data_IF_155043401196
#
_entry.id   IF_155043401196
#
_cell.length_a   1.000
_cell.length_b   1.000
_cell.length_c   1.000
_cell.angle_alpha   90.00
_cell.angle_beta   90.00
_cell.angle_gamma   90.00
#
_symmetry.space_group_name_H-M   'P 1'
#
loop_
_entity.id
_entity.type
_entity.pdbx_description
1 polymer ?
#
# COMPACT_ATOMS: atom_id res chain seq x y z
N UNK A 1 -50.76 -8.35 32.57
CA UNK A 1 -49.59 -7.77 33.04
C UNK A 1 -49.28 -6.82 31.38
N UNK A 2 -49.56 -5.68 31.74
CA UNK A 2 -48.91 -4.79 30.36
C UNK A 2 -47.31 -4.96 30.19
N UNK A 3 -47.14 -5.00 28.37
CA UNK A 3 -45.69 -5.36 28.05
C UNK A 3 -44.79 -3.89 28.55
N UNK A 4 -44.35 -3.85 28.47
CA UNK A 4 -42.71 -3.29 29.17
C UNK A 4 -42.44 -2.82 28.12
N UNK A 5 -42.55 -1.16 27.62
CA UNK A 5 -41.70 -1.04 26.26
C UNK A 5 -40.35 -1.01 26.28
N UNK A 6 -39.71 -1.49 25.55
CA UNK A 6 -38.33 -1.70 25.64
C UNK A 6 -36.91 -0.13 25.86
N UNK A 7 -38.04 0.80 25.86
CA UNK A 7 -37.70 2.36 26.03
C UNK A 7 -37.68 2.53 27.48
N UNK A 8 -38.41 1.68 28.30
CA UNK A 8 -38.26 2.34 29.41
C UNK A 8 -37.66 0.83 30.38
N UNK A 9 -37.08 0.37 29.77
CA UNK A 9 -35.67 -0.29 30.35
C UNK A 9 -34.56 0.60 30.75
N UNK A 10 -33.89 0.19 32.03
CA UNK A 10 -32.68 1.56 32.51
C UNK A 10 -31.92 1.60 31.07
N UNK A 11 -31.27 2.23 31.15
CA UNK A 11 -29.78 2.58 30.15
C UNK A 11 -28.79 1.65 30.01
N UNK A 12 -28.77 0.89 30.91
CA UNK A 12 -27.61 0.49 31.08
C UNK A 12 -28.27 -1.34 31.14
N UNK A 13 -29.12 -1.82 30.96
CA UNK A 13 -30.02 -2.87 30.55
C UNK A 13 -30.11 -2.86 29.01
N UNK A 14 -30.56 -1.58 28.80
CA UNK A 14 -30.94 -1.37 26.98
C UNK A 14 -29.40 -1.63 26.36
N UNK A 15 -28.14 -1.30 27.23
CA UNK A 15 -27.04 -1.48 26.45
C UNK A 15 -26.74 -3.01 26.46
N UNK A 16 -26.86 -3.27 27.51
CA UNK A 16 -26.42 -5.30 27.95
C UNK A 16 -27.02 -6.03 26.33
N UNK A 17 -28.37 -5.26 26.27
CA UNK A 17 -29.45 -6.04 25.20
C UNK A 17 -28.75 -5.75 23.82
N UNK A 18 -28.44 -4.17 23.51
CA UNK A 18 -27.29 -3.84 22.38
C UNK A 18 -26.07 -4.53 22.22
N UNK A 19 -24.93 -4.83 22.92
CA UNK A 19 -24.14 -5.51 22.61
C UNK A 19 -24.05 -7.25 22.32
N UNK A 20 -25.41 -7.66 23.20
CA UNK A 20 -26.01 -8.85 23.18
C UNK A 20 -26.05 -9.36 21.53
N UNK A 21 -27.22 -8.20 21.16
CA UNK A 21 -27.58 -7.86 19.50
C UNK A 21 -26.32 -7.64 18.59
N UNK A 22 -26.00 -6.74 18.98
CA UNK A 22 -24.48 -6.60 18.01
C UNK A 22 -22.99 -7.53 17.63
N UNK A 23 -22.75 -7.84 18.77
CA UNK A 23 -21.76 -8.74 18.92
C UNK A 23 -21.98 -10.06 18.17
N UNK A 24 -20.88 -10.27 17.30
CA UNK A 24 -21.20 -11.70 16.35
C UNK A 24 -19.53 -12.71 17.14
N UNK A 25 -19.91 -13.79 17.30
CA UNK A 25 -18.48 -14.55 17.51
C UNK A 25 -17.53 -14.67 17.28
N UNK A 26 -17.40 -14.31 15.55
CA UNK A 26 -16.22 -14.36 14.84
C UNK A 26 -16.35 -12.70 14.22
N UNK A 27 -17.25 -11.78 14.45
CA UNK A 27 -17.26 -10.37 14.58
C UNK A 27 -17.61 -10.31 12.57
N UNK A 28 -16.51 -9.44 11.99
CA UNK A 28 -17.24 -8.66 10.64
C UNK A 28 -16.06 -8.93 9.69
N UNK A 29 -16.27 -9.44 8.52
CA UNK A 29 -15.96 -9.83 7.78
C UNK A 29 -15.80 -8.39 6.52
N UNK A 30 -14.42 -7.84 6.10
CA UNK A 30 -14.13 -7.22 4.65
C UNK A 30 -14.72 -7.63 3.66
N UNK A 31 -15.91 -7.55 2.80
CA UNK A 31 -15.80 -7.90 1.57
C UNK A 31 -15.56 -7.61 0.59
N UNK A 32 -14.38 -7.83 -0.30
CA UNK A 32 -13.88 -6.83 -1.44
C UNK A 32 -14.43 -6.36 -2.78
N UNK A 33 -15.32 -7.59 -2.96
CA UNK A 33 -16.07 -7.02 -4.19
C UNK A 33 -17.11 -6.33 -3.80
N UNK A 34 -17.80 -6.27 -2.83
CA UNK A 34 -18.73 -5.13 -2.60
C UNK A 34 -18.43 -4.00 -1.80
N UNK A 35 -16.82 -4.27 -1.18
CA UNK A 35 -16.54 -3.09 -0.73
C UNK A 35 -17.43 -2.83 0.59
N UNK A 36 -18.10 -3.82 1.40
CA UNK A 36 -18.39 -3.75 2.27
C UNK A 36 -18.24 -4.61 3.41
N UNK A 37 -18.76 -4.19 4.90
CA UNK A 37 -18.95 -5.27 5.83
C UNK A 37 -19.78 -6.05 5.83
N UNK A 38 -19.34 -7.86 5.84
CA UNK A 38 -20.72 -8.84 6.39
C UNK A 38 -20.40 -9.58 7.69
N UNK A 39 -20.97 -10.39 8.29
CA UNK A 39 -20.66 -11.15 9.47
C UNK A 39 -19.46 -12.02 8.65
N UNK A 40 -18.82 -12.73 9.65
CA UNK A 40 -17.81 -13.31 9.15
C UNK A 40 -17.81 -14.55 8.48
N UNK A 41 -19.05 -15.40 8.58
CA UNK A 41 -19.90 -16.25 7.64
C UNK A 41 -20.08 -15.71 6.18
N UNK A 42 -20.13 -14.75 5.97
CA UNK A 42 -20.71 -14.34 4.15
C UNK A 42 -22.42 -13.19 4.43
N UNK A 43 -22.36 -13.99 5.65
CA UNK A 43 -24.50 -13.28 5.78
C UNK A 43 -24.12 -11.15 6.10
N UNK A 44 -25.39 -11.28 5.61
CA UNK A 44 -25.77 -9.66 5.36
C UNK A 44 -25.42 -9.16 7.22
N UNK A 45 -25.06 -8.23 7.50
CA UNK A 45 -25.11 -7.85 8.94
C UNK A 45 -26.37 -7.49 9.53
N UNK A 46 -27.26 -7.52 10.50
CA UNK A 46 -28.36 -7.33 10.92
C UNK A 46 -28.14 -6.30 11.72
N UNK A 47 -28.65 -5.51 11.14
CA UNK A 47 -28.83 -3.93 12.14
C UNK A 47 -30.46 -3.29 12.10
N UNK A 48 -31.31 -4.30 11.89
CA UNK A 48 -32.58 -3.86 11.91
C UNK A 48 -32.69 -3.16 13.16
N UNK A 49 -31.97 -3.18 14.54
CA UNK A 49 -32.61 -2.80 15.64
C UNK A 49 -31.96 -0.97 15.79
N UNK A 50 -31.16 -1.38 14.68
CA UNK A 50 -30.92 0.74 14.82
C UNK A 50 -31.79 1.46 13.92
N UNK A 51 -32.84 0.66 13.12
CA UNK A 51 -33.74 1.40 12.50
C UNK A 51 -34.83 1.46 12.95
N UNK A 52 -35.18 0.89 14.37
CA UNK A 52 -36.48 1.43 14.69
C UNK A 52 -36.81 2.21 15.28
N UNK A 53 -35.67 3.10 16.18
CA UNK A 53 -36.61 4.54 16.50
C UNK A 53 -35.15 5.48 16.59
N UNK A 54 -35.38 6.46 16.59
CA UNK A 54 -34.21 7.82 17.23
C UNK A 54 -33.09 7.49 18.39
N UNK A 55 -34.00 7.06 19.04
CA UNK A 55 -33.27 7.23 20.81
C UNK A 55 -32.70 5.68 20.65
N UNK A 56 -32.90 4.38 19.94
CA UNK A 56 -31.98 3.31 19.94
C UNK A 56 -30.72 3.56 18.97
N UNK A 57 -31.35 4.19 17.88
CA UNK A 57 -30.36 4.41 16.73
C UNK A 57 -29.15 5.48 17.20
N UNK A 58 -29.01 6.39 17.91
CA UNK A 58 -28.41 7.36 18.87
C UNK A 58 -27.76 6.41 19.60
N UNK A 59 -27.93 5.89 20.40
CA UNK A 59 -27.61 4.36 21.32
C UNK A 59 -26.45 3.83 20.95
N UNK A 60 -26.73 3.03 19.64
CA UNK A 60 -26.22 2.04 18.92
C UNK A 60 -25.03 2.34 17.80
N UNK A 61 -25.18 3.80 17.25
CA UNK A 61 -24.75 4.19 16.41
C UNK A 61 -23.09 3.35 16.46
N UNK A 62 -22.14 3.49 17.33
CA UNK A 62 -20.70 3.41 17.23
C UNK A 62 -20.86 1.44 17.73
N UNK A 63 -22.04 0.61 18.17
CA UNK A 63 -21.64 -0.37 19.17
C UNK A 63 -21.46 -1.46 17.93
N UNK A 64 -22.09 -1.68 16.32
CA UNK A 64 -21.33 -2.67 16.07
C UNK A 64 -20.28 -2.93 15.81
N UNK A 65 -19.47 -1.44 15.13
CA UNK A 65 -18.16 -1.59 14.93
C UNK A 65 -16.85 -1.29 16.73
N UNK A 66 -17.31 -1.03 17.81
CA UNK A 66 -16.78 -1.11 19.29
C UNK A 66 -16.71 -2.62 19.20
N UNK A 67 -17.88 -3.15 19.31
CA UNK A 67 -18.13 -4.85 19.65
C UNK A 67 -17.09 -5.74 19.03
N UNK A 68 -17.22 -5.90 17.92
CA UNK A 68 -17.01 -6.72 16.78
C UNK A 68 -15.32 -6.23 16.40
N UNK A 69 -14.69 -7.92 15.99
CA UNK A 69 -13.98 -7.63 15.50
C UNK A 69 -13.57 -7.43 14.00
N UNK A 70 -13.15 -6.58 13.50
CA UNK A 70 -13.11 -6.31 11.69
C UNK A 70 -11.79 -6.89 10.84
N UNK A 71 -11.89 -8.08 10.54
CA UNK A 71 -11.27 -8.75 9.97
C UNK A 71 -11.18 -8.47 8.03
N UNK A 72 -9.85 -8.34 7.61
CA UNK A 72 -9.39 -8.38 6.70
C UNK A 72 -8.27 -9.10 5.97
N UNK A 73 -8.47 -10.13 4.72
CA UNK A 73 -7.73 -10.93 3.89
C UNK A 73 -7.37 -9.54 2.88
N UNK A 74 -5.76 -10.38 2.30
CA UNK A 74 -5.47 -10.58 1.02
C UNK A 74 -6.28 -10.79 0.08
N UNK A 75 -6.67 -10.22 -0.67
CA UNK A 75 -7.53 -9.93 -2.34
C UNK A 75 -6.76 -10.62 -3.52
N UNK A 76 -7.57 -11.57 -3.75
CA UNK A 76 -7.35 -11.83 -5.19
C UNK A 76 -8.62 -11.40 -6.04
N UNK A 77 -8.64 -10.74 -7.07
CA UNK A 77 -9.82 -11.11 -7.90
C UNK A 77 -9.22 -11.36 -9.33
N UNK A 78 -9.89 -12.28 -10.39
CA UNK A 78 -9.25 -12.30 -11.66
C UNK A 78 -9.64 -11.45 -12.42
N UNK A 79 -10.05 -10.23 -12.35
CA UNK A 79 -10.34 -9.14 -13.13
C UNK A 79 -9.32 -8.15 -12.75
N UNK A 80 -8.69 -7.92 -11.40
CA UNK A 80 -7.86 -7.55 -11.01
C UNK A 80 -6.19 -7.81 -11.42
N UNK A 81 -5.78 -9.05 -11.54
CA UNK A 81 -4.93 -9.62 -11.56
C UNK A 81 -3.70 -8.81 -12.16
N UNK A 82 -4.17 -8.49 -13.66
CA UNK A 82 -3.47 -7.75 -14.50
C UNK A 82 -3.14 -6.25 -13.81
N UNK A 83 -4.00 -5.71 -13.30
CA UNK A 83 -4.23 -4.22 -12.49
C UNK A 83 -3.12 -4.24 -11.63
N UNK A 84 -3.10 -5.47 -10.29
CA UNK A 84 -2.09 -4.99 -9.34
C UNK A 84 -0.91 -6.06 -9.80
N UNK A 85 -0.63 -6.62 -11.16
CA UNK A 85 0.86 -7.08 -11.84
C UNK A 85 1.27 -5.77 -12.40
N UNK A 86 0.43 -4.82 -13.11
CA UNK A 86 1.10 -3.56 -13.53
C UNK A 86 1.62 -2.69 -12.43
N UNK A 87 0.37 -2.40 -10.88
CA UNK A 87 0.61 -1.55 -10.27
C UNK A 87 1.94 -2.24 -9.46
N UNK A 88 2.70 -3.93 -9.22
CA UNK A 88 3.62 -4.10 -8.93
C UNK A 88 4.81 -3.71 -9.74
N UNK A 89 4.44 -3.61 -10.81
CA UNK A 89 5.97 -3.42 -12.13
C UNK A 89 5.57 -2.16 -11.76
N UNK A 90 4.97 -1.14 -11.60
CA UNK A 90 4.74 0.60 -11.67
C UNK A 90 5.43 0.77 -9.93
N UNK A 91 5.05 0.36 -8.86
CA UNK A 91 5.85 0.96 -7.38
C UNK A 91 7.46 0.35 -7.87
N UNK A 92 8.01 -0.99 -8.81
CA UNK A 92 9.29 -1.29 -8.67
C UNK A 92 9.88 -0.50 -9.66
N UNK A 93 9.32 0.46 -10.99
CA UNK A 93 10.11 1.21 -11.67
C UNK A 93 9.87 2.20 -11.32
N UNK A 94 9.07 2.95 -10.39
CA UNK A 94 9.88 4.23 -9.74
C UNK A 94 10.68 4.52 -8.53
N UNK A 95 10.21 3.36 -8.35
CA UNK A 95 11.77 3.07 -6.91
C UNK A 95 12.65 2.86 -7.33
N UNK A 96 13.28 2.59 -8.76
CA UNK A 96 14.81 2.54 -9.43
C UNK A 96 14.81 3.96 -9.99
N UNK A 97 13.56 4.30 -10.73
CA UNK A 97 13.90 5.99 -10.97
C UNK A 97 14.14 6.86 -9.97
N UNK A 98 13.85 6.84 -8.31
CA UNK A 98 13.89 7.73 -7.62
C UNK A 98 15.63 7.26 -6.88
N UNK A 99 15.99 5.90 -7.09
CA UNK A 99 17.02 5.76 -6.85
C UNK A 99 18.32 6.19 -7.22
N UNK A 100 17.74 5.99 -9.30
CA UNK A 100 18.84 6.37 -9.86
C UNK A 100 19.08 7.88 -9.87
N UNK A 101 18.11 8.66 -9.54
CA UNK A 101 18.14 10.48 -9.23
C UNK A 101 18.67 10.63 -8.07
N UNK A 102 18.76 9.60 -7.48
CA UNK A 102 19.50 10.26 -6.13
C UNK A 102 20.66 10.11 -6.24
N UNK A 103 21.54 8.76 -6.56
CA UNK A 103 23.00 8.50 -7.16
C UNK A 103 23.62 9.70 -8.19
N UNK A 104 22.49 9.79 -8.98
CA UNK A 104 23.19 10.82 -10.24
C UNK A 104 23.23 12.31 -9.44
N UNK A 105 22.19 13.18 -8.92
CA UNK A 105 22.56 14.29 -7.81
C UNK A 105 23.38 13.61 -6.91
N UNK A 106 23.51 13.03 -6.18
CA UNK A 106 24.80 12.70 -5.56
C UNK A 106 26.37 12.74 -6.27
N UNK A 107 26.23 12.33 -7.44
CA UNK A 107 27.55 12.36 -8.09
C UNK A 107 27.84 13.68 -8.87
N UNK A 108 26.85 14.31 -8.78
CA UNK A 108 26.81 15.98 -9.38
C UNK A 108 26.92 16.71 -8.09
N UNK A 109 27.30 16.44 -6.65
CA UNK A 109 27.40 16.92 -5.41
C UNK A 109 26.05 17.44 -4.76
N UNK A 110 25.64 17.55 -5.10
CA UNK A 110 23.67 18.01 -4.75
C UNK A 110 23.42 17.29 -3.50
N UNK A 111 24.57 15.90 -3.25
CA UNK A 111 23.91 15.58 -1.90
C UNK A 111 25.24 15.82 -0.65
N UNK A 112 24.99 17.09 -0.53
CA UNK A 112 26.13 17.49 0.63
C UNK A 112 26.64 17.25 2.06
N UNK A 113 27.31 17.61 2.39
CA UNK A 113 27.64 16.84 3.61
C UNK A 113 26.30 17.15 5.07
N UNK A 114 26.00 18.30 4.78
CA UNK A 114 24.93 18.78 5.53
C UNK A 114 23.65 17.79 5.50
N UNK A 115 23.42 17.07 4.33
CA UNK A 115 22.20 16.28 3.72
C UNK A 115 22.82 14.97 4.21
N UNK A 116 24.09 14.09 4.12
CA UNK A 116 24.39 13.23 4.53
C UNK A 116 24.32 13.13 6.25
N UNK A 117 24.10 14.45 6.96
CA UNK A 117 24.21 14.02 8.34
C UNK A 117 22.47 14.26 9.10
N UNK A 118 22.08 14.79 7.71
CA UNK A 118 20.36 14.66 8.07
C UNK A 118 19.84 13.65 8.03
N UNK A 119 20.50 12.55 6.65
CA UNK A 119 20.39 11.16 6.28
C UNK A 119 20.27 10.67 7.47
N UNK A 120 21.73 10.59 8.00
CA UNK A 120 22.29 9.88 9.11
C UNK A 120 21.49 9.83 10.42
N UNK A 121 20.88 11.08 11.04
CA UNK A 121 20.11 11.04 12.01
C UNK A 121 19.01 10.59 11.51
N UNK A 122 18.05 10.46 10.27
CA UNK A 122 17.15 9.31 10.54
C UNK A 122 17.36 7.78 10.16
N UNK A 123 18.24 8.07 9.21
CA UNK A 123 18.37 6.66 8.49
C UNK A 123 20.34 6.21 8.63
N UNK A 124 20.54 6.12 9.46
CA UNK A 124 21.90 5.63 9.91
C UNK A 124 22.86 4.70 8.89
N UNK A 125 22.02 3.51 8.61
CA UNK A 125 22.94 2.76 8.08
C UNK A 125 22.57 2.98 6.46
N UNK A 126 22.07 3.64 6.05
CA UNK A 126 21.79 4.25 5.01
C UNK A 126 23.24 4.86 3.77
N UNK A 127 23.78 6.01 4.96
CA UNK A 127 25.04 7.18 4.59
C UNK A 127 25.94 6.36 3.75
N UNK A 128 26.71 5.19 4.65
CA UNK A 128 27.44 4.40 3.92
C UNK A 128 26.67 3.55 2.07
N UNK A 129 26.05 3.43 2.66
CA UNK A 129 25.60 2.78 1.19
C UNK A 129 25.69 3.57 -0.19
N UNK A 130 24.75 4.91 0.45
CA UNK A 130 24.44 6.26 -0.36
C UNK A 130 25.98 6.30 -1.00
N UNK A 131 27.15 6.57 -0.19
CA UNK A 131 28.16 7.08 -0.14
C UNK A 131 29.13 6.06 -1.28
N UNK A 132 28.44 5.36 -1.23
CA UNK A 132 28.83 4.06 -2.17
C UNK A 132 28.59 3.99 -3.53
N UNK A 133 27.54 4.25 -3.28
CA UNK A 133 26.42 4.47 -4.87
C UNK A 133 27.12 5.41 -5.35
N UNK A 134 27.12 6.73 -4.96
CA UNK A 134 27.72 7.98 -5.42
C UNK A 134 29.03 7.65 -5.64
N UNK A 135 29.91 7.07 -5.47
CA UNK A 135 31.30 7.03 -6.08
C UNK A 135 31.29 5.87 -7.44
N UNK A 136 29.90 4.96 -7.60
CA UNK A 136 30.00 4.77 -8.45
C UNK A 136 28.83 4.26 -9.69
N UNK A 137 28.62 5.68 -10.04
CA UNK A 137 26.85 5.75 -10.79
C UNK A 137 26.63 4.69 -11.87
N UNK A 138 28.21 4.28 -12.37
CA UNK A 138 27.75 3.53 -13.73
C UNK A 138 26.88 1.95 -12.88
N UNK A 139 27.12 1.87 -11.91
CA UNK A 139 26.41 0.76 -11.73
C UNK A 139 24.93 0.67 -12.15
N UNK A 140 24.90 1.80 -11.75
CA UNK A 140 22.89 2.32 -11.63
C UNK A 140 22.65 2.73 -12.79
N UNK A 141 23.44 2.92 -13.17
CA UNK A 141 23.25 3.80 -15.09
C UNK A 141 22.39 2.57 -16.10
N UNK A 142 22.83 1.23 -16.08
CA UNK A 142 21.59 -0.35 -16.33
C UNK A 142 21.28 -0.92 -15.95
N UNK A 143 20.34 -0.04 -14.96
CA UNK A 143 19.51 -1.48 -14.17
C UNK A 143 18.01 -0.57 -14.48
N UNK A 144 18.38 0.07 -15.35
CA UNK A 144 16.75 0.42 -15.90
C UNK A 144 16.14 -0.43 -17.61
N UNK A 145 16.79 -1.69 -17.49
CA UNK A 145 16.75 -2.87 -18.09
C UNK A 145 15.15 -3.03 -19.11
N UNK A 146 14.36 -2.33 -17.89
CA UNK A 146 13.07 -3.26 -18.13
C UNK A 146 13.09 -4.57 -18.28
N UNK A 147 13.94 -5.42 -17.65
CA UNK A 147 14.11 -6.79 -17.25
C UNK A 147 13.19 -7.18 -16.37
N UNK A 148 12.54 -6.35 -15.26
CA UNK A 148 11.62 -6.94 -14.34
C UNK A 148 10.68 -7.48 -15.03
N UNK A 149 9.73 -7.16 -15.53
CA UNK A 149 8.68 -8.21 -16.15
C UNK A 149 9.20 -9.56 -16.86
N UNK A 150 10.33 -9.12 -17.30
CA UNK A 150 10.88 -10.89 -17.82
C UNK A 150 11.49 -11.85 -16.87
N UNK A 151 12.10 -11.04 -15.97
CA UNK A 151 12.92 -12.31 -14.49
C UNK A 151 11.54 -12.33 -14.02
N UNK A 152 9.87 -11.95 -13.79
CA UNK A 152 9.16 -12.53 -13.20
C UNK A 152 8.35 -13.40 -13.92
N UNK A 153 8.26 -13.10 -15.40
CA UNK A 153 7.82 -14.02 -16.10
C UNK A 153 8.44 -15.22 -16.19
N UNK A 154 9.99 -15.34 -16.56
CA UNK A 154 10.61 -16.30 -15.64
C UNK A 154 10.83 -17.31 -14.64
N UNK A 155 10.62 -16.69 -13.71
CA UNK A 155 10.38 -17.65 -11.98
C UNK A 155 9.12 -18.29 -12.03
N UNK A 156 9.77 -19.80 -11.51
CA UNK A 156 9.20 -20.59 -11.38
C UNK A 156 8.19 -20.51 -10.28
N UNK A 157 9.04 -20.24 -9.19
CA UNK A 157 8.19 -19.99 -7.89
C UNK A 157 7.88 -18.42 -7.70
N UNK A 158 6.80 -18.44 -7.14
CA UNK A 158 6.16 -17.13 -6.16
C UNK A 158 6.22 -17.20 -4.92
N UNK A 159 7.75 -16.87 -4.65
CA UNK A 159 7.95 -15.68 -3.50
C UNK A 159 7.21 -14.66 -3.81
N UNK A 160 6.30 -13.79 -3.02
CA UNK A 160 6.27 -12.71 -3.12
C UNK A 160 7.70 -12.32 -2.64
N UNK A 161 7.78 -11.67 -4.62
CA UNK A 161 9.01 -10.91 -4.75
C UNK A 161 8.70 -9.65 -4.04
N UNK A 162 8.41 -9.51 -2.66
CA UNK A 162 8.20 -8.39 -1.93
C UNK A 162 8.59 -7.16 -2.44
N UNK A 163 8.01 -6.19 -3.59
CA UNK A 163 7.32 -4.88 -3.32
C UNK A 163 7.70 -4.32 -2.15
N UNK A 164 7.62 -4.68 -1.13
CA UNK A 164 8.15 -4.28 0.46
C UNK A 164 9.19 -5.04 0.84
N UNK A 165 9.46 -6.53 0.87
CA UNK A 165 9.97 -7.42 1.87
C UNK A 165 11.22 -8.06 1.10
N UNK A 166 11.34 -7.63 -0.79
CA UNK A 166 12.38 -8.95 -1.21
C UNK A 166 13.60 -7.85 -0.54
N UNK A 167 15.40 -8.82 -0.54
CA UNK A 167 16.43 -7.90 -0.43
C UNK A 167 16.48 -7.64 -1.48
N UNK A 168 17.31 -6.38 -1.96
CA UNK A 168 17.24 -5.81 -2.91
C UNK A 168 18.72 -5.39 -3.29
N UNK A 169 19.26 -5.93 -4.68
CA UNK A 169 20.86 -6.09 -5.02
C UNK A 169 21.38 -4.12 -5.24
N UNK A 170 20.15 -3.29 -5.22
CA UNK A 170 20.32 -2.21 -5.84
C UNK A 170 21.76 -1.45 -5.13
N UNK A 171 21.21 -1.30 -4.42
CA UNK A 171 22.99 -1.20 -2.90
C UNK A 171 23.24 -2.42 -2.56
N UNK A 172 24.71 -2.57 -3.19
CA UNK A 172 25.09 -4.05 -3.07
C UNK A 172 25.57 -4.45 -1.84
N UNK A 173 25.16 -5.48 -1.30
CA UNK A 173 25.61 -5.78 0.10
C UNK A 173 24.53 -4.97 1.39
N UNK A 174 23.22 -4.73 0.93
CA UNK A 174 22.22 -4.08 1.63
C UNK A 174 21.11 -5.53 1.43
N UNK A 175 20.80 -6.03 2.92
CA UNK A 175 20.24 -6.26 3.79
C UNK A 175 19.13 -6.07 4.76
N UNK A 176 18.04 -5.57 4.17
CA UNK A 176 17.02 -4.62 4.55
C UNK A 176 15.67 -5.26 3.88
N UNK A 177 14.77 -4.77 4.62
CA UNK A 177 13.52 -4.51 3.86
C UNK A 177 13.15 -3.57 2.48
N UNK A 178 13.00 -3.76 1.71
CA UNK A 178 12.93 -2.82 0.71
C UNK A 178 12.13 -1.21 0.52
N UNK A 179 10.87 -1.61 1.50
CA UNK A 179 10.44 -0.71 2.45
C UNK A 179 11.08 1.07 2.67
N UNK A 180 12.34 0.04 3.62
CA UNK A 180 12.62 0.88 4.59
C UNK A 180 13.84 1.52 3.43
N UNK A 181 14.48 0.84 3.10
CA UNK A 181 15.27 1.67 1.45
C UNK A 181 14.54 2.47 0.89
N UNK A 182 13.24 2.57 0.45
CA UNK A 182 12.62 3.74 -0.63
C UNK A 182 11.86 4.32 0.60
N UNK A 183 11.48 4.51 1.37
CA UNK A 183 11.45 5.46 2.35
C UNK A 183 12.73 6.29 2.78
N UNK A 184 13.81 5.76 2.74
CA UNK A 184 15.53 6.50 3.09
C UNK A 184 15.81 7.35 1.50
N UNK A 185 15.49 6.68 0.46
CA UNK A 185 15.23 7.16 -0.95
C UNK A 185 14.60 8.80 -1.12
N UNK A 186 13.59 8.28 -0.63
CA UNK A 186 12.48 9.10 -1.28
C UNK A 186 12.80 10.30 0.24
N UNK A 187 13.19 10.36 1.09
CA UNK A 187 13.77 11.15 2.46
C UNK A 187 14.99 12.28 2.05
N UNK A 188 16.25 11.26 1.04
CA UNK A 188 17.08 12.05 0.84
C UNK A 188 16.65 12.70 -0.68
N UNK A 189 15.93 12.59 -1.38
CA UNK A 189 15.36 12.80 -2.73
C UNK A 189 14.73 14.75 -2.18
N UNK A 190 14.17 14.03 -1.12
CA UNK A 190 13.12 15.27 -0.89
C UNK A 190 14.21 16.37 0.05
N UNK A 191 15.30 16.20 1.06
CA UNK A 191 16.25 16.88 1.26
C UNK A 191 17.00 17.53 0.05
N UNK A 192 17.71 16.56 -1.39
CA UNK A 192 17.98 17.78 -2.13
C UNK A 192 16.95 18.11 -3.46
N UNK A 193 16.33 18.01 -2.90
CA UNK A 193 15.18 18.92 -3.55
C UNK A 193 14.60 20.30 -2.77
N UNK A 194 14.74 20.22 -1.61
CA UNK A 194 15.03 21.34 -1.22
C UNK A 194 16.24 22.53 -1.15
N UNK A 195 17.71 22.07 -1.55
CA UNK A 195 18.59 22.60 -1.69
C UNK A 195 18.34 22.89 -3.24
N UNK A 196 17.78 22.40 -4.05
CA UNK A 196 17.89 22.86 -5.45
C UNK A 196 17.23 24.08 -5.59
N UNK A 197 17.54 24.98 -6.83
CA UNK A 197 17.41 26.45 -6.95
C UNK A 197 16.32 26.48 -7.70
N UNK A 198 15.62 27.30 -8.49
CA UNK A 198 14.78 27.21 -8.99
C UNK A 198 14.97 26.87 -10.76
N UNK A 199 16.39 26.53 -10.95
CA UNK A 199 16.83 26.36 -12.25
C UNK A 199 16.88 24.90 -12.72
N UNK A 200 17.41 24.93 -13.89
CA UNK A 200 17.04 23.39 -13.98
C UNK A 200 19.16 23.10 -13.73
N UNK A 201 19.17 21.73 -13.26
CA UNK A 201 20.63 21.34 -13.46
C UNK A 201 21.23 20.96 -14.09
N UNK A 202 22.71 21.67 -14.10
CA UNK A 202 23.34 21.90 -15.28
C UNK A 202 24.10 20.92 -15.40
N UNK A 203 23.74 20.38 -16.78
CA UNK A 203 24.63 18.66 -17.53
C UNK A 203 24.72 17.86 -16.68
N UNK A 204 23.80 16.52 -16.90
CA UNK A 204 24.35 15.79 -17.88
C UNK A 204 23.26 15.49 -19.13
N UNK A 205 23.87 14.92 -19.76
CA UNK A 205 23.18 15.08 -21.28
C UNK A 205 22.20 13.98 -21.87
N UNK A 206 21.37 13.37 -20.18
CA UNK A 206 20.47 12.42 -20.63
C UNK A 206 19.19 13.01 -19.50
N UNK A 207 18.16 13.46 -20.30
CA UNK A 207 16.79 13.05 -19.68
C UNK A 207 16.94 11.92 -18.68
N UNK A 208 17.29 11.85 -17.15
CA UNK A 208 16.51 11.33 -16.53
C UNK A 208 15.43 10.84 -16.51
N UNK A 209 14.31 9.16 -16.54
CA UNK A 209 13.42 8.79 -17.39
C UNK A 209 12.74 9.58 -15.91
N UNK A 210 11.65 10.63 -16.15
CA UNK A 210 10.48 11.00 -15.15
C UNK A 210 10.92 11.78 -14.31
N UNK A 211 12.07 12.52 -15.14
CA UNK A 211 12.35 13.80 -14.19
C UNK A 211 13.07 14.71 -15.33
N UNK A 212 12.72 16.17 -15.33
CA UNK A 212 13.61 17.29 -16.48
C UNK A 212 14.36 18.23 -15.72
N UNK A 213 15.19 17.76 -14.76
CA UNK A 213 15.96 18.36 -14.22
C UNK A 213 15.70 19.46 -13.22
N UNK A 214 14.59 20.21 -13.09
CA UNK A 214 14.02 21.05 -11.66
C UNK A 214 13.36 20.32 -10.97
N UNK A 215 13.24 21.37 -9.38
CA UNK A 215 12.73 20.87 -8.27
C UNK A 215 11.28 20.71 -8.62
N UNK A 216 10.28 21.43 -9.43
CA UNK A 216 8.84 21.35 -8.75
C UNK A 216 8.97 19.73 -9.75
N UNK A 217 9.71 19.29 -10.65
CA UNK A 217 9.09 18.33 -11.51
C UNK A 217 9.45 17.12 -10.59
N UNK A 218 10.84 17.34 -9.71
CA UNK A 218 11.27 16.21 -8.86
C UNK A 218 10.04 15.86 -7.46
N UNK A 219 9.32 17.18 -6.96
CA UNK A 219 8.77 16.94 -5.69
C UNK A 219 6.98 16.11 -6.70
N UNK A 220 6.86 16.37 -8.16
CA UNK A 220 5.37 16.32 -8.32
C UNK A 220 5.84 14.80 -8.98
N UNK A 221 7.38 14.70 -9.16
CA UNK A 221 7.42 12.93 -9.13
C UNK A 221 6.94 12.17 -8.39
N UNK A 222 7.47 12.65 -6.82
CA UNK A 222 7.73 12.11 -5.88
C UNK A 222 6.36 11.69 -5.14
N UNK A 223 5.83 12.81 -5.27
CA UNK A 223 3.77 12.51 -5.11
C UNK A 223 3.31 12.07 -5.73
N UNK A 224 3.80 11.92 -6.41
CA UNK A 224 2.94 10.72 -7.37
C UNK A 224 3.40 9.32 -7.50
N UNK A 225 4.24 9.13 -6.49
CA UNK A 225 5.17 8.04 -6.66
C UNK A 225 4.64 6.55 -5.77
N UNK A 226 3.66 5.56 -6.24
CA UNK A 226 2.55 5.02 -5.52
C UNK A 226 3.41 4.33 -4.34
N UNK A 227 2.77 4.25 -3.22
CA UNK A 227 3.52 3.39 -1.92
C UNK A 227 2.46 2.13 -2.15
N UNK A 228 3.30 0.98 -1.51
CA UNK A 228 3.04 -0.74 -1.61
C UNK A 228 1.98 -1.11 -0.76
N UNK A 229 1.59 -0.02 0.20
CA UNK A 229 0.68 -0.50 0.47
C UNK A 229 -0.67 0.30 0.07
N UNK A 230 -0.67 0.99 -1.01
CA UNK A 230 -1.72 1.53 -1.85
C UNK A 230 -2.65 0.70 -2.30
N UNK A 231 -4.09 1.18 -2.55
CA UNK A 231 -4.75 0.69 -4.24
C UNK A 231 -5.00 1.72 -4.45
N UNK A 232 -4.07 2.14 -5.68
CA UNK A 232 -4.72 2.98 -6.32
C UNK A 232 -6.23 2.74 -7.63
N UNK A 233 -6.60 4.06 -8.14
CA UNK A 233 -7.68 3.68 -9.17
C UNK A 233 -6.86 3.14 -10.43
N UNK A 234 -7.50 2.37 -11.20
CA UNK A 234 -7.34 1.83 -12.53
C UNK A 234 -6.84 2.94 -13.20
N UNK A 235 -7.27 4.33 -13.37
CA UNK A 235 -7.12 5.20 -14.00
C UNK A 235 -5.87 6.01 -13.80
N UNK A 236 -5.24 5.96 -12.32
CA UNK A 236 -3.99 6.63 -12.09
C UNK A 236 -3.01 5.17 -12.92
N UNK A 237 -3.40 3.88 -12.44
CA UNK A 237 -2.56 2.93 -12.89
C UNK A 237 -2.20 3.09 -14.26
N UNK A 238 -3.23 3.30 -15.23
CA UNK A 238 -3.15 3.70 -16.64
C UNK A 238 -2.32 5.14 -17.00
N UNK A 239 -2.57 6.00 -16.35
CA UNK A 239 -2.08 7.41 -16.81
C UNK A 239 -0.64 7.04 -16.45
N UNK A 240 -0.32 6.94 -15.03
CA UNK A 240 1.48 6.49 -14.75
C UNK A 240 1.84 5.61 -15.84
N UNK A 241 1.13 5.01 -16.31
CA UNK A 241 1.75 3.25 -17.07
C UNK A 241 1.87 4.14 -18.72
N UNK A 242 1.32 4.83 -19.14
CA UNK A 242 1.52 5.00 -20.20
C UNK A 242 2.60 6.11 -20.45
N UNK A 243 2.56 7.24 -19.18
CA UNK A 243 3.76 7.98 -18.96
C UNK A 243 4.84 7.48 -18.86
N UNK A 244 5.15 6.62 -18.28
CA UNK A 244 6.44 5.40 -18.22
C UNK A 244 6.66 4.51 -19.25
N UNK A 245 5.90 4.40 -20.53
CA UNK A 245 5.81 3.78 -21.46
C UNK A 245 6.00 2.39 -21.68
N UNK A 246 4.88 2.06 -20.39
CA UNK A 246 4.62 0.65 -20.38
C UNK A 246 3.78 0.17 -20.88
N UNK A 247 3.27 -0.04 -22.58
CA UNK A 247 2.20 -0.70 -23.10
C UNK A 247 2.48 -2.14 -23.64
N UNK A 248 4.08 -2.04 -24.02
CA UNK A 248 4.41 -3.73 -24.64
C UNK A 248 4.33 -4.54 -23.36
N UNK A 249 4.70 -3.65 -22.12
CA UNK A 249 4.73 -4.29 -20.85
C UNK A 249 3.11 -5.05 -20.07
N UNK A 250 2.01 -4.08 -20.29
CA UNK A 250 0.99 -3.93 -20.41
C UNK A 250 -0.21 -4.78 -21.19
N UNK A 251 0.69 -5.17 -22.10
CA UNK A 251 0.55 -5.86 -22.91
C UNK A 251 -0.01 -7.14 -22.92
N UNK A 252 1.81 -7.53 -22.31
CA UNK A 252 2.41 -8.82 -21.57
C UNK A 252 1.44 -9.44 -20.65
N UNK A 253 1.23 -8.08 -19.46
CA UNK A 253 0.50 -9.09 -18.43
C UNK A 253 -0.81 -9.30 -18.51
N UNK A 254 -1.72 -8.88 -19.80
CA UNK A 254 -3.07 -9.15 -20.04
C UNK A 254 -3.00 -10.75 -20.49
N UNK A 255 -2.03 -10.60 -21.98
CA UNK A 255 -1.83 -12.58 -22.65
C UNK A 255 -1.25 -13.22 -21.41
N UNK A 256 -1.22 -13.11 -20.07
CA UNK A 256 -0.88 -13.97 -19.18
C UNK A 256 -1.99 -15.06 -18.74
N UNK A 257 -3.32 -14.77 -19.62
CA UNK A 257 -4.30 -15.41 -19.30
C UNK A 257 -4.26 -16.91 -20.46
N UNK A 258 -3.55 -16.19 -21.52
CA UNK A 258 -3.65 -17.16 -22.98
C UNK A 258 -2.52 -18.23 -22.72
N UNK A 259 -1.64 -18.44 -21.94
CA UNK A 259 -0.51 -19.07 -22.25
C UNK A 259 -0.65 -20.53 -21.83
N UNK A 260 -1.87 -21.13 -22.30
CA UNK A 260 -2.19 -22.48 -22.42
C UNK A 260 -0.90 -23.72 -22.76
N UNK A 261 0.43 -23.04 -23.22
CA UNK A 261 1.63 -23.76 -24.28
C UNK A 261 2.29 -24.35 -23.11
N UNK A 262 2.49 -24.62 -21.77
CA UNK A 262 2.79 -24.92 -20.90
C UNK A 262 4.54 -24.46 -20.87
N UNK A 263 4.94 -23.51 -21.43
CA UNK A 263 6.16 -22.60 -21.25
C UNK A 263 6.24 -22.22 -20.00
N UNK A 264 5.29 -21.55 -19.05
CA UNK A 264 5.17 -21.23 -17.81
C UNK A 264 4.20 -22.30 -17.33
N UNK A 265 5.24 -22.78 -16.24
CA UNK A 265 4.32 -24.04 -15.61
C UNK A 265 3.65 -23.84 -14.42
N UNK A 266 3.28 -22.73 -14.00
CA UNK A 266 2.39 -22.42 -12.66
C UNK A 266 1.38 -21.49 -12.77
N UNK A 267 0.42 -22.22 -12.33
CA UNK A 267 -0.72 -21.16 -12.41
C UNK A 267 -1.04 -19.54 -11.80
N UNK A 268 -0.55 -18.81 -12.80
CA UNK A 268 -0.42 -17.64 -12.87
C UNK A 268 -1.33 -16.78 -12.15
N UNK A 269 -2.58 -17.18 -11.93
CA UNK A 269 -3.77 -16.41 -11.62
C UNK A 269 -3.59 -16.66 -9.79
N UNK A 270 -2.22 -16.71 -9.37
CA UNK A 270 -2.48 -16.63 -7.92
C UNK A 270 -1.04 -15.41 -7.31
N UNK A 271 -0.21 -14.87 -8.40
CA UNK A 271 0.72 -14.03 -8.30
C UNK A 271 0.43 -12.92 -7.78
N UNK A 272 -0.28 -11.98 -8.32
CA UNK A 272 -0.76 -10.61 -7.87
C UNK A 272 -2.18 -10.41 -7.24
N UNK A 273 -2.05 -9.68 -5.72
CA UNK A 273 -2.76 -9.94 -4.63
C UNK A 273 -3.11 -8.16 -4.42
N UNK A 274 -3.76 -7.66 -3.86
CA UNK A 274 -3.42 -6.85 -2.91
C UNK A 274 -3.58 -7.34 -1.01
N UNK A 275 -2.47 -6.61 -0.54
CA UNK A 275 -2.12 -7.29 1.01
C UNK A 275 -3.60 -7.09 1.82
N UNK A 276 -4.16 -7.78 2.77
CA UNK A 276 -5.01 -7.41 3.99
C UNK A 276 -4.68 -6.05 4.38
N UNK A 277 -3.18 -5.49 4.73
CA UNK A 277 -3.01 -4.08 5.45
C UNK A 277 -3.57 -3.22 4.20
N UNK A 278 -2.95 -3.12 2.89
CA UNK A 278 -3.57 -2.18 1.66
C UNK A 278 -4.98 -2.14 1.76
N UNK A 279 -5.67 -3.17 1.60
CA UNK A 279 -7.44 -3.51 1.76
C UNK A 279 -7.53 -2.19 3.11
N UNK A 280 -7.23 -2.77 4.30
CA UNK A 280 -7.82 -2.24 5.62
C UNK A 280 -7.66 -0.52 5.31
N UNK A 281 -6.15 0.27 5.31
CA UNK A 281 -5.74 1.20 4.74
C UNK A 281 -6.93 1.58 4.22
N UNK A 282 -6.95 1.56 3.21
CA UNK A 282 -8.38 1.52 1.62
C UNK A 282 -9.77 2.25 2.87
N UNK A 283 -10.15 0.94 3.40
CA UNK A 283 -11.20 1.09 4.10
C UNK A 283 -11.44 1.83 5.09
N UNK A 284 -10.06 2.04 5.69
CA UNK A 284 -10.31 2.80 7.34
C UNK A 284 -10.20 4.46 6.29
N UNK A 285 -9.62 4.75 5.19
CA UNK A 285 -9.38 5.70 5.02
C UNK A 285 -10.85 6.58 4.15
N UNK A 286 -12.07 5.54 3.90
CA UNK A 286 -13.25 5.82 3.48
C UNK A 286 -14.14 6.35 5.28
N UNK A 287 -13.97 5.88 5.95
CA UNK A 287 -14.51 6.17 7.02
C UNK A 287 -14.30 7.59 7.52
N UNK A 288 -15.59 8.35 8.10
CA UNK A 288 -15.18 9.61 9.05
C UNK A 288 -14.68 9.23 10.31
N UNK A 289 -14.01 9.98 10.85
CA UNK A 289 -13.10 10.14 11.61
C UNK A 289 -13.83 9.45 12.89
N UNK A 290 -14.55 9.79 13.23
CA UNK A 290 -15.63 9.54 14.31
C UNK A 290 -15.90 7.80 14.11
N UNK A 291 -16.36 7.59 13.30
CA UNK A 291 -16.07 6.16 13.36
C UNK A 291 -14.91 5.33 12.84
N UNK A 292 -13.78 5.74 12.24
CA UNK A 292 -12.36 5.30 12.34
C UNK A 292 -11.91 5.15 14.34
N UNK A 293 -12.38 6.41 14.58
CA UNK A 293 -12.03 6.38 16.31
C UNK A 293 -12.73 5.21 17.32
N UNK A 294 -14.13 4.54 16.85
CA UNK A 294 -14.97 3.99 17.49
C UNK A 294 -14.38 2.33 17.22
N UNK A 295 -13.42 2.12 16.16
CA UNK A 295 -12.82 0.80 15.95
C UNK A 295 -12.23 0.61 16.66
N UNK A 296 -12.12 -0.54 17.88
CA UNK A 296 -10.97 -1.26 19.28
C UNK A 296 -10.04 -2.07 18.15
N UNK A 297 -10.58 -2.90 17.28
CA UNK A 297 -9.92 -4.19 17.15
C UNK A 297 -9.89 -4.16 15.85
N UNK A 298 -8.71 -4.47 15.23
CA UNK A 298 -9.04 -4.54 13.54
C UNK A 298 -7.76 -5.94 13.36
N UNK A 299 -7.76 -7.08 12.95
CA UNK A 299 -7.31 -7.67 12.21
C UNK A 299 -6.71 -7.66 10.93
N UNK A 300 -5.54 -7.90 10.42
CA UNK A 300 -5.41 -8.48 8.98
C UNK A 300 -4.73 -9.94 8.96
N UNK A 301 -5.85 -10.79 8.36
CA UNK A 301 -5.32 -12.06 7.90
C UNK A 301 -4.44 -12.38 6.39
N UNK A 302 -3.77 -13.59 6.62
CA UNK A 302 -3.14 -13.78 5.14
C UNK A 302 -4.40 -14.96 5.09
N UNK A 303 -4.61 -15.39 3.42
CA UNK A 303 -5.82 -16.43 2.97
C UNK A 303 -4.96 -17.75 3.49
N UNK A 304 -5.40 -18.82 3.50
CA UNK A 304 -5.23 -20.05 4.11
C UNK A 304 -4.39 -20.65 3.26
N UNK A 305 -3.07 -21.11 2.61
CA UNK A 305 -2.92 -22.46 1.76
C UNK A 305 -3.30 -23.60 3.26
N UNK A 306 -4.13 -24.71 2.32
CA UNK A 306 -3.81 -25.57 3.32
C UNK A 306 -3.85 -26.19 4.61
N UNK A 307 -4.68 -25.92 5.15
CA UNK A 307 -4.63 -27.00 6.90
C UNK A 307 -4.15 -26.39 7.93
N UNK A 308 -3.17 -25.45 8.08
CA UNK A 308 -2.62 -25.01 9.46
C UNK A 308 -2.28 -23.74 10.14
N UNK A 309 -2.89 -23.71 11.37
CA UNK A 309 -3.25 -22.23 11.39
C UNK A 309 -1.90 -21.33 11.23
N UNK A 310 -2.46 -20.11 10.47
CA UNK A 310 -1.72 -18.54 10.01
C UNK A 310 -1.27 -17.80 11.38
N UNK A 311 -0.32 -17.03 11.45
CA UNK A 311 -0.24 -16.05 12.55
C UNK A 311 -0.93 -14.87 12.36
N UNK A 312 -1.68 -14.50 13.11
CA UNK A 312 -2.33 -13.58 12.97
C UNK A 312 -1.56 -12.19 13.91
N UNK A 313 -1.65 -10.63 13.09
CA UNK A 313 -1.47 -9.56 13.38
C UNK A 313 -2.64 -8.77 13.62
N UNK A 314 -2.41 -8.25 15.42
CA UNK A 314 -3.59 -7.92 16.04
C UNK A 314 -2.74 -6.18 15.78
N UNK A 315 -3.63 -4.79 15.14
CA UNK A 315 -3.26 -3.72 15.64
C UNK A 315 -3.80 -3.25 17.09
N UNK A 316 -2.86 -3.08 17.70
CA UNK A 316 -3.27 -2.38 19.08
C UNK A 316 -2.99 -0.84 19.22
N UNK A 317 -3.23 -0.19 18.28
CA UNK A 317 -2.82 1.45 18.53
C UNK A 317 -3.54 2.33 17.68
N UNK A 318 -4.09 3.48 17.74
CA UNK A 318 -4.94 4.21 16.97
C UNK A 318 -3.42 5.01 16.02
N UNK A 319 -3.91 4.79 14.38
CA UNK A 319 -2.40 6.01 14.05
C UNK A 319 -2.76 7.37 13.96
N UNK A 320 -1.66 8.10 13.61
CA UNK A 320 -1.64 9.80 13.63
C UNK A 320 -2.41 9.87 12.69
N UNK A 321 -3.38 11.34 12.43
CA UNK A 321 -4.41 11.54 11.69
C UNK A 321 -3.12 11.85 10.11
N UNK A 322 -4.05 11.53 9.58
CA UNK A 322 -3.16 11.91 8.00
C UNK A 322 -4.14 13.20 7.15
N UNK A 323 -3.03 14.19 7.04
CA UNK A 323 -3.61 15.87 6.29
C UNK A 323 -4.56 15.54 5.38
N UNK A 324 -6.11 15.81 5.79
CA UNK A 324 -7.11 15.74 4.63
C UNK A 324 -6.64 17.23 4.00
N UNK A 325 -6.27 16.94 2.80
CA UNK A 325 -6.28 17.85 1.69
C UNK A 325 -7.93 18.21 1.18
N UNK A 326 -8.82 19.33 1.65
CA UNK A 326 -10.16 19.82 1.59
C UNK A 326 -9.69 20.66 0.14
N UNK A 327 -10.50 20.43 -0.70
CA UNK A 327 -10.33 21.67 -1.69
C UNK A 327 -11.27 22.29 -1.45
N UNK A 328 -10.45 23.84 -1.64
CA UNK A 328 -11.01 24.89 -1.69
C UNK A 328 -11.70 25.33 -3.05
#
# INVERSE_FOLDING_TARGET
MVPRRFASLPHEIRHLIYQAYFTLEDGYAFQPGSGKLAAADGQALDLALMYTCRLIASETKNLPLKHNVVSFWTVYHPEWRSWTGRFDYLVRTQYFMQTHILVELGSLGYVTPAIYEEIGGKFPWFVSKLQQAVRSPEQYRTVYSGLYLDEVARDRDWTVYGTVTSRERVFWGTSGPRYELSQAVKFALRLVAQELESGPVSRSAQPIVGWQGDRKDLLDFLDECFEPWDIPSWSDLEAVGQRLGDEEKWDRLQLWELDNWGRFNVAHRSKYRFSAAAVAIRFLRHLPDSKRLSLSHNVARRPHRGGVPGTSFQWSHPFPPGKSKTPN
#
